data_IF_790086937704
#
_entry.id   IF_790086937704
#
_cell.length_a   1.000
_cell.length_b   1.000
_cell.length_c   1.000
_cell.angle_alpha   90.00
_cell.angle_beta   90.00
_cell.angle_gamma   90.00
#
_symmetry.space_group_name_H-M   'P 1'
#
loop_
_entity.id
_entity.type
_entity.pdbx_description
1 polymer ?
#
# COMPACT_ATOMS: atom_id res chain seq x y z
N UNK A 1 52.78 -55.75 26.77
CA UNK A 1 51.33 -55.35 27.38
C UNK A 1 50.83 -53.99 28.33
N UNK A 2 50.57 -53.22 27.66
CA UNK A 2 50.46 -51.81 28.73
C UNK A 2 48.98 -51.27 28.68
N UNK A 3 48.81 -51.49 29.90
CA UNK A 3 46.79 -51.10 30.28
C UNK A 3 47.03 -50.08 30.23
N UNK A 4 45.93 -49.47 28.94
CA UNK A 4 45.56 -48.09 29.08
C UNK A 4 44.48 -47.96 30.35
N UNK A 5 44.92 -46.86 31.07
CA UNK A 5 44.39 -45.78 32.14
C UNK A 5 43.10 -45.22 31.75
N UNK A 6 41.75 -45.66 31.57
CA UNK A 6 40.68 -45.10 31.39
C UNK A 6 40.44 -43.73 32.14
N UNK A 7 40.70 -41.91 31.33
CA UNK A 7 40.42 -40.98 32.30
C UNK A 7 38.90 -41.21 32.45
N UNK A 8 38.56 -40.53 33.69
CA UNK A 8 37.25 -40.18 33.88
C UNK A 8 37.39 -39.23 32.87
N UNK A 9 36.00 -38.22 32.23
CA UNK A 9 35.81 -36.82 31.77
C UNK A 9 35.20 -36.34 32.91
N UNK A 10 36.16 -34.97 33.46
CA UNK A 10 35.19 -34.21 34.18
C UNK A 10 33.48 -34.03 33.88
N UNK A 11 32.60 -34.28 34.83
CA UNK A 11 31.29 -33.74 34.86
C UNK A 11 31.09 -32.13 34.62
N UNK A 12 31.06 -31.59 34.03
CA UNK A 12 31.12 -29.95 33.62
C UNK A 12 29.39 -29.48 34.25
N UNK A 13 29.52 -29.24 35.49
CA UNK A 13 28.38 -28.68 36.39
C UNK A 13 27.41 -27.75 34.81
N UNK A 14 26.28 -28.52 34.63
CA UNK A 14 24.59 -28.00 33.62
C UNK A 14 24.65 -26.86 34.74
N UNK A 15 24.41 -25.57 34.25
CA UNK A 15 23.78 -24.21 34.93
C UNK A 15 22.02 -24.74 34.64
N UNK A 16 22.15 -24.32 35.75
CA UNK A 16 20.12 -24.62 35.76
C UNK A 16 19.73 -24.09 34.41
N UNK A 17 18.85 -24.39 34.12
CA UNK A 17 18.26 -23.90 32.86
C UNK A 17 16.93 -23.19 33.49
N UNK A 18 17.38 -21.75 33.42
CA UNK A 18 15.94 -20.90 33.32
C UNK A 18 14.70 -21.30 32.10
N UNK A 19 13.68 -21.47 32.99
CA UNK A 19 12.35 -21.51 32.68
C UNK A 19 12.42 -20.32 32.02
N UNK A 20 12.64 -20.11 30.60
CA UNK A 20 12.32 -18.82 29.29
C UNK A 20 10.59 -18.89 29.82
N UNK A 21 10.19 -17.62 30.31
CA UNK A 21 8.87 -17.70 30.44
C UNK A 21 8.28 -17.78 29.12
N UNK A 22 7.36 -18.64 28.45
CA UNK A 22 6.84 -18.24 27.59
C UNK A 22 5.42 -16.97 27.36
N UNK A 23 6.39 -16.42 26.82
CA UNK A 23 4.95 -14.95 26.23
C UNK A 23 4.74 -15.32 25.28
N UNK A 24 3.40 -15.29 25.73
CA UNK A 24 2.11 -15.30 24.62
C UNK A 24 2.29 -14.72 23.47
N UNK A 25 2.09 -15.04 22.05
CA UNK A 25 2.02 -14.37 21.18
C UNK A 25 2.05 -12.75 21.17
N UNK A 26 0.90 -12.63 21.77
CA UNK A 26 0.70 -10.96 21.75
C UNK A 26 1.67 -10.15 23.12
N UNK A 27 2.23 -11.03 24.29
CA UNK A 27 3.45 -10.26 24.60
C UNK A 27 4.88 -9.87 23.29
N UNK A 28 4.71 -10.47 22.95
CA UNK A 28 6.05 -10.41 21.81
C UNK A 28 5.61 -9.62 20.57
N UNK A 29 4.24 -9.62 20.31
CA UNK A 29 3.78 -8.63 19.53
C UNK A 29 3.93 -7.06 20.47
N UNK A 30 3.61 -6.96 22.00
CA UNK A 30 3.63 -5.97 22.03
C UNK A 30 5.08 -5.34 22.48
N UNK A 31 5.69 -6.10 22.69
CA UNK A 31 7.56 -5.49 23.11
C UNK A 31 7.99 -5.40 21.35
N UNK A 32 8.17 -6.06 21.11
CA UNK A 32 8.31 -5.57 19.39
C UNK A 32 8.29 -4.41 19.09
N UNK A 33 6.42 -4.26 18.88
CA UNK A 33 6.26 -2.91 18.19
C UNK A 33 5.88 -2.04 19.53
N UNK A 34 6.57 -1.70 20.77
CA UNK A 34 5.87 -0.99 21.68
C UNK A 34 6.49 0.66 20.99
N UNK A 35 7.03 1.04 20.16
CA UNK A 35 7.83 2.27 19.49
C UNK A 35 6.27 2.91 19.09
N UNK A 36 6.04 2.00 18.17
CA UNK A 36 5.00 1.88 16.93
C UNK A 36 3.39 2.13 17.97
N UNK A 37 3.32 1.28 18.60
CA UNK A 37 2.02 1.44 19.44
C UNK A 37 1.92 3.16 20.48
N UNK A 38 3.21 3.27 20.83
CA UNK A 38 3.25 4.56 21.54
C UNK A 38 3.02 5.70 21.04
N UNK A 39 3.12 5.21 19.24
CA UNK A 39 3.25 6.74 18.22
C UNK A 39 1.88 6.57 17.81
N UNK A 40 0.75 5.27 18.02
CA UNK A 40 -0.40 5.34 17.22
C UNK A 40 -1.27 5.66 18.36
N UNK A 41 -0.99 5.66 20.01
CA UNK A 41 -1.57 6.05 21.12
C UNK A 41 -1.26 7.69 20.90
N UNK A 42 -0.18 7.96 20.92
CA UNK A 42 -0.09 9.63 20.77
C UNK A 42 -0.87 10.11 19.88
N UNK A 43 -0.80 9.58 18.72
CA UNK A 43 -1.70 10.18 17.05
C UNK A 43 -3.01 10.21 17.51
N UNK A 44 -3.66 8.90 17.83
CA UNK A 44 -5.48 9.20 18.44
C UNK A 44 -5.44 10.58 19.28
N UNK A 45 -5.02 10.52 20.20
CA UNK A 45 -4.80 11.81 21.26
C UNK A 45 -4.55 12.98 20.83
N UNK A 46 -4.04 13.02 19.68
CA UNK A 46 -3.75 14.64 18.91
C UNK A 46 -4.75 14.48 18.22
N UNK A 47 -5.51 12.81 17.44
CA UNK A 47 -6.75 13.74 16.66
C UNK A 47 -7.95 13.79 17.59
N UNK A 48 -8.01 13.07 18.73
CA UNK A 48 -9.29 13.51 19.76
C UNK A 48 -9.06 14.61 19.92
N UNK A 49 -8.22 15.79 20.03
CA UNK A 49 -8.12 17.09 20.81
C UNK A 49 -8.00 17.54 19.59
N UNK A 50 -7.62 17.39 18.22
CA UNK A 50 -7.76 18.54 17.41
C UNK A 50 -8.79 18.44 16.59
N UNK A 51 -9.47 17.66 16.76
CA UNK A 51 -10.90 17.31 15.67
C UNK A 51 -12.04 18.01 15.91
N UNK A 52 -12.02 18.91 16.86
CA UNK A 52 -13.60 19.91 16.81
C UNK A 52 -12.57 21.28 16.05
N UNK A 53 -11.45 21.41 15.99
CA UNK A 53 -11.02 22.65 15.17
C UNK A 53 -10.57 22.52 13.54
N UNK A 54 -11.40 22.56 13.31
CA UNK A 54 -11.41 22.47 11.59
C UNK A 54 -10.29 22.99 10.73
N UNK A 55 -9.51 23.89 10.97
CA UNK A 55 -8.77 24.20 10.48
C UNK A 55 -7.56 23.48 10.86
N UNK A 56 -7.06 23.65 12.47
CA UNK A 56 -6.00 22.14 12.75
C UNK A 56 -6.16 20.79 12.14
N UNK A 57 -7.70 20.30 12.09
CA UNK A 57 -7.56 19.23 12.47
C UNK A 57 -7.38 18.73 10.80
N UNK A 58 -8.02 19.84 9.77
CA UNK A 58 -7.83 19.97 8.28
C UNK A 58 -5.81 19.01 7.95
N UNK A 59 -5.00 19.92 8.35
CA UNK A 59 -3.53 19.91 8.18
C UNK A 59 -3.25 18.36 9.41
N UNK A 60 -3.74 18.26 10.05
CA UNK A 60 -3.09 16.94 10.95
C UNK A 60 -3.91 15.86 10.04
N UNK A 61 -5.38 15.61 9.89
CA UNK A 61 -5.56 14.68 8.95
C UNK A 61 -4.97 14.28 7.64
N UNK A 62 -4.89 15.69 7.28
CA UNK A 62 -3.82 15.61 5.78
C UNK A 62 -2.34 15.01 6.17
N UNK A 63 -1.67 15.60 7.20
CA UNK A 63 -0.97 14.61 7.31
C UNK A 63 -0.43 13.07 7.80
N UNK A 64 -1.45 12.54 8.58
CA UNK A 64 -1.69 11.43 8.80
C UNK A 64 -1.57 10.33 7.52
N UNK A 65 -2.54 11.01 6.69
CA UNK A 65 -3.32 10.58 5.87
C UNK A 65 -1.92 10.34 4.44
N UNK A 66 -1.15 11.49 4.73
CA UNK A 66 -0.26 11.15 3.62
C UNK A 66 1.11 10.60 4.28
N UNK A 67 1.69 10.41 5.56
CA UNK A 67 2.17 9.51 5.88
C UNK A 67 1.66 8.10 5.77
N UNK A 68 0.39 8.02 5.98
CA UNK A 68 -0.34 6.57 6.03
C UNK A 68 -0.11 6.04 4.50
N UNK A 69 -0.17 7.14 3.48
CA UNK A 69 -0.30 6.70 1.92
C UNK A 69 1.21 6.69 0.92
N UNK A 70 2.42 7.44 2.28
CA UNK A 70 3.69 7.18 2.05
C UNK A 70 3.68 5.53 2.70
N UNK A 71 3.27 5.38 3.66
CA UNK A 71 3.73 3.95 4.42
C UNK A 71 3.09 2.60 3.46
N UNK A 72 1.92 2.89 2.98
CA UNK A 72 1.23 1.44 2.65
C UNK A 72 1.34 1.41 1.02
N UNK A 73 1.14 2.54 -0.20
CA UNK A 73 0.89 3.10 -1.05
C UNK A 73 2.07 3.01 -2.07
N UNK A 74 2.84 3.79 -1.60
CA UNK A 74 4.03 3.81 -2.31
C UNK A 74 4.91 2.13 -2.36
N UNK A 75 4.73 1.39 -1.41
CA UNK A 75 5.16 -0.06 -1.50
C UNK A 75 4.57 -0.73 -2.83
N UNK A 76 3.09 -0.57 -3.22
CA UNK A 76 2.65 -1.44 -4.21
C UNK A 76 2.76 -1.09 -5.21
N UNK A 77 3.53 0.45 -5.02
CA UNK A 77 3.61 1.27 -6.87
C UNK A 77 4.90 1.18 -7.04
N UNK A 78 6.21 1.84 -5.92
CA UNK A 78 7.38 1.98 -6.09
C UNK A 78 8.23 0.64 -5.02
N UNK A 79 7.81 -0.25 -4.81
CA UNK A 79 8.12 -1.10 -3.84
C UNK A 79 9.28 -2.30 -4.86
N UNK A 80 8.60 -2.36 -6.42
CA UNK A 80 9.67 -2.89 -7.16
C UNK A 80 10.66 -2.91 -7.62
N UNK A 81 10.44 -1.15 -8.05
CA UNK A 81 11.74 -0.41 -7.83
C UNK A 81 12.66 -0.15 -7.06
N UNK A 82 12.20 -0.09 -5.71
CA UNK A 82 13.06 -0.41 -4.41
C UNK A 82 13.74 -1.54 -4.83
N UNK A 83 13.63 -2.25 -4.40
CA UNK A 83 14.48 -3.60 -4.19
C UNK A 83 14.98 -4.03 -5.43
N UNK A 84 14.64 -3.48 -6.83
CA UNK A 84 15.25 -3.69 -7.91
C UNK A 84 16.75 -2.81 -7.60
N UNK A 85 16.72 -1.84 -7.11
CA UNK A 85 17.55 -0.82 -7.53
C UNK A 85 18.02 -0.38 -6.53
N UNK A 86 18.00 -1.79 -5.28
CA UNK A 86 19.16 -1.82 -3.99
C UNK A 86 20.26 -1.71 -3.73
N UNK A 87 20.89 -1.48 -5.34
CA UNK A 87 22.40 -1.64 -4.77
C UNK A 87 22.76 0.19 -4.95
N UNK A 88 21.62 0.99 -6.16
CA UNK A 88 21.53 2.46 -5.85
C UNK A 88 21.41 2.97 -4.52
N UNK A 89 21.93 4.36 -4.98
CA UNK A 89 21.96 5.06 -3.50
C UNK A 89 20.54 5.56 -3.11
N UNK A 90 19.97 6.12 -2.20
CA UNK A 90 18.52 6.29 -1.65
C UNK A 90 18.40 7.33 -2.25
N UNK A 91 18.60 8.20 -1.98
CA UNK A 91 18.67 9.74 -2.58
C UNK A 91 18.25 9.56 -4.22
N UNK A 92 19.59 8.83 -4.57
CA UNK A 92 18.67 9.04 -6.39
C UNK A 92 18.13 8.82 -6.70
N UNK A 93 17.10 7.46 -5.89
CA UNK A 93 16.38 6.90 -6.08
C UNK A 93 14.61 8.04 -5.66
N UNK A 94 14.74 8.82 -4.34
CA UNK A 94 14.18 9.61 -3.90
C UNK A 94 14.22 10.70 -4.74
N UNK A 95 15.13 11.17 -5.21
CA UNK A 95 14.90 12.53 -6.45
C UNK A 95 14.10 12.33 -7.22
N UNK A 96 14.62 11.08 -7.99
CA UNK A 96 13.69 10.46 -9.26
C UNK A 96 12.16 10.52 -9.06
N UNK A 97 12.06 10.08 -8.14
CA UNK A 97 10.30 9.86 -7.73
C UNK A 97 9.83 10.95 -7.20
N UNK A 98 10.56 11.61 -6.48
CA UNK A 98 10.30 13.18 -6.10
C UNK A 98 10.38 13.79 -7.01
N UNK A 99 10.54 13.87 -8.29
CA UNK A 99 10.72 14.81 -9.02
C UNK A 99 9.37 14.67 -9.88
N UNK A 100 9.18 13.57 -9.98
CA UNK A 100 7.88 12.73 -10.49
C UNK A 100 6.87 13.23 -9.92
N UNK A 101 7.06 12.82 -8.67
CA UNK A 101 5.49 13.58 -7.53
C UNK A 101 5.19 15.18 -8.01
N UNK A 102 6.48 15.61 -7.52
CA UNK A 102 6.36 17.24 -7.46
C UNK A 102 5.29 17.79 -9.11
N UNK A 103 6.56 17.05 -10.43
CA UNK A 103 6.00 17.72 -11.70
C UNK A 103 4.42 17.42 -12.01
N UNK A 104 4.37 16.34 -11.21
CA UNK A 104 3.05 15.46 -10.82
C UNK A 104 1.63 16.52 -10.68
N UNK A 105 1.91 17.30 -9.00
CA UNK A 105 0.86 17.74 -8.45
C UNK A 105 1.05 19.25 -8.80
N UNK A 106 2.36 19.48 -9.36
CA UNK A 106 2.43 21.05 -10.03
C UNK A 106 2.02 21.24 -11.17
N UNK A 107 1.64 20.51 -11.92
CA UNK A 107 1.21 20.26 -13.23
C UNK A 107 -0.50 20.60 -12.92
N UNK A 108 -0.99 19.32 -12.06
CA UNK A 108 -2.55 19.27 -11.59
C UNK A 108 -2.36 21.26 -10.89
N UNK A 109 -1.96 21.31 -10.08
CA UNK A 109 -2.06 22.58 -9.31
C UNK A 109 -2.01 23.63 -10.09
N UNK A 110 -1.15 23.97 -11.16
CA UNK A 110 -1.42 24.73 -12.18
C UNK A 110 -2.85 24.93 -13.10
N UNK A 111 -2.99 23.79 -13.74
CA UNK A 111 -3.63 23.50 -14.57
C UNK A 111 -5.20 23.50 -14.18
N UNK A 112 -5.73 23.09 -13.35
CA UNK A 112 -6.88 22.96 -12.27
C UNK A 112 -7.16 24.51 -10.95
N UNK A 113 -6.37 25.34 -11.23
CA UNK A 113 -6.80 26.35 -10.26
C UNK A 113 -6.59 26.45 -9.02
N UNK A 114 -5.19 25.53 -8.29
CA UNK A 114 -4.66 25.22 -7.10
C UNK A 114 -5.46 23.68 -6.91
N UNK A 115 -5.99 22.96 -7.63
CA UNK A 115 -6.63 21.46 -7.25
C UNK A 115 -5.52 20.39 -7.76
N UNK A 116 -4.69 19.72 -6.32
CA UNK A 116 -3.69 18.82 -6.81
C UNK A 116 -3.98 17.45 -7.19
N UNK A 117 -5.30 17.16 -7.17
CA UNK A 117 -6.11 16.01 -7.78
C UNK A 117 -6.58 15.85 -9.26
N UNK A 118 -6.40 16.52 -9.70
CA UNK A 118 -6.88 16.54 -11.14
C UNK A 118 -8.26 16.28 -11.31
N UNK A 119 -9.04 16.97 -10.66
CA UNK A 119 -10.91 17.28 -9.88
C UNK A 119 -11.15 16.03 -9.49
N UNK A 120 -10.60 15.07 -9.31
CA UNK A 120 -10.96 13.71 -9.48
C UNK A 120 -11.79 13.86 -7.28
N UNK A 121 -11.34 14.88 -6.90
CA UNK A 121 -12.62 14.85 -5.69
C UNK A 121 -13.81 15.40 -6.00
N UNK A 122 -13.79 16.36 -6.74
CA UNK A 122 -15.43 17.17 -7.86
C UNK A 122 -15.98 16.15 -8.73
N UNK A 123 -15.04 15.45 -9.50
CA UNK A 123 -15.71 14.04 -9.78
C UNK A 123 -16.37 13.31 -9.49
N UNK A 124 -16.16 12.55 -7.83
CA UNK A 124 -16.41 12.24 -7.07
C UNK A 124 -17.73 12.71 -6.08
N UNK A 125 -18.06 13.71 -6.30
CA UNK A 125 -19.22 14.32 -5.18
C UNK A 125 -18.42 14.71 -4.18
N UNK A 126 -17.19 15.32 -3.85
CA UNK A 126 -16.31 15.99 -2.73
C UNK A 126 -15.79 17.20 -2.96
N UNK A 127 -17.06 18.03 -3.74
CA UNK A 127 -16.50 18.89 -3.96
C UNK A 127 -16.16 20.37 -3.05
N UNK A 128 -16.73 19.99 -2.03
CA UNK A 128 -16.87 20.72 -0.91
C UNK A 128 -15.36 20.44 -0.32
N UNK A 129 -15.23 21.29 0.94
CA UNK A 129 -13.86 21.26 1.39
C UNK A 129 -14.47 20.84 3.07
N UNK A 130 -14.19 20.05 3.73
CA UNK A 130 -14.79 19.47 4.80
C UNK A 130 -15.49 20.88 5.77
N UNK A 131 -15.75 21.42 6.53
CA UNK A 131 -16.11 22.39 7.20
C UNK A 131 -15.77 21.77 8.96
N UNK A 132 -16.25 20.67 9.00
CA UNK A 132 -16.48 19.86 9.99
C UNK A 132 -16.04 18.59 9.64
N UNK A 133 -15.27 18.29 10.95
CA UNK A 133 -14.06 16.89 11.13
C UNK A 133 -14.70 15.82 12.35
N UNK A 134 -15.01 14.71 12.04
CA UNK A 134 -15.35 13.81 13.29
C UNK A 134 -14.61 13.48 13.51
N UNK A 135 -13.98 12.62 15.02
CA UNK A 135 -12.35 12.07 15.44
C UNK A 135 -12.44 10.99 14.27
N UNK A 136 -13.47 9.96 14.11
CA UNK A 136 -13.16 8.58 13.22
C UNK A 136 -12.41 9.27 12.48
N UNK A 137 -13.35 9.96 11.50
CA UNK A 137 -12.55 10.64 10.19
C UNK A 137 -10.63 11.13 10.29
N UNK A 138 -10.15 11.94 11.29
CA UNK A 138 -8.81 11.64 11.88
C UNK A 138 -8.28 10.61 12.17
N UNK A 139 -9.03 9.66 12.78
CA UNK A 139 -8.17 8.08 12.98
C UNK A 139 -8.17 6.95 12.27
N UNK A 140 -9.11 7.32 10.78
CA UNK A 140 -9.11 6.60 10.02
C UNK A 140 -7.70 6.38 9.03
N UNK A 141 -6.69 6.91 9.09
CA UNK A 141 -5.66 7.44 8.70
C UNK A 141 -4.28 6.86 9.31
N UNK A 142 -4.52 6.87 10.87
CA UNK A 142 -3.92 6.18 12.01
C UNK A 142 -4.27 4.69 11.60
N UNK A 143 -5.53 4.14 11.53
CA UNK A 143 -5.87 2.46 11.63
C UNK A 143 -5.25 2.26 10.17
N UNK A 144 -5.30 3.16 9.29
CA UNK A 144 -5.06 2.46 8.26
C UNK A 144 -3.49 2.02 8.48
N UNK A 145 -2.53 3.06 8.89
CA UNK A 145 -0.81 2.89 9.51
C UNK A 145 -1.21 1.12 10.38
N UNK A 146 -2.00 1.19 11.30
CA UNK A 146 -1.60 -0.11 12.05
C UNK A 146 -2.21 -1.24 11.35
N UNK A 147 -3.44 -1.00 10.38
CA UNK A 147 -3.16 -2.50 9.79
C UNK A 147 -2.09 -2.98 8.93
N UNK A 148 -1.61 -1.57 7.47
CA UNK A 148 -0.39 -2.03 7.01
C UNK A 148 1.06 -2.66 7.95
N UNK A 149 0.52 -2.27 9.16
CA UNK A 149 1.98 -2.73 9.91
C UNK A 149 1.89 -3.84 10.46
N UNK A 150 0.46 -4.50 11.04
CA UNK A 150 -0.01 -6.14 10.80
C UNK A 150 0.13 -6.89 9.37
N UNK A 151 0.47 -6.07 8.20
CA UNK A 151 0.64 -6.65 6.88
C UNK A 151 -0.63 -6.95 6.55
N UNK A 152 -2.11 -6.24 6.60
CA UNK A 152 -3.30 -6.44 5.93
C UNK A 152 -3.32 -5.34 4.98
N UNK A 153 -3.32 -5.73 3.75
CA UNK A 153 -3.63 -4.64 2.85
C UNK A 153 -4.77 -4.09 2.67
N UNK A 154 -4.84 -2.47 3.42
CA UNK A 154 -6.03 -1.76 3.08
C UNK A 154 -5.76 -0.83 1.56
N UNK A 155 -6.68 -0.89 1.09
CA UNK A 155 -7.38 0.36 0.17
C UNK A 155 -7.36 1.86 0.98
N UNK A 156 -6.11 2.60 0.27
CA UNK A 156 -6.20 3.97 0.81
C UNK A 156 -7.92 4.36 0.22
N UNK A 157 -8.14 4.44 -0.59
CA UNK A 157 -9.69 4.67 -1.51
C UNK A 157 -10.78 4.10 -0.30
N UNK A 158 -10.89 3.11 -0.01
CA UNK A 158 -11.80 2.20 0.93
C UNK A 158 -12.01 3.56 2.47
N UNK A 159 -10.60 3.41 2.85
CA UNK A 159 -10.53 3.71 4.12
C UNK A 159 -10.85 4.87 4.57
N UNK A 160 -10.03 6.08 3.53
CA UNK A 160 -9.64 7.58 3.74
C UNK A 160 -11.19 8.19 2.55
N UNK A 161 -11.36 7.52 1.51
CA UNK A 161 -12.56 8.48 0.99
C UNK A 161 -13.72 7.79 1.83
N UNK A 162 -14.43 6.64 2.02
CA UNK A 162 -15.38 6.23 2.34
C UNK A 162 -15.89 6.78 3.76
N UNK A 163 -15.08 7.46 4.75
CA UNK A 163 -15.55 8.22 5.69
C UNK A 163 -15.58 9.87 5.39
N UNK A 164 -15.80 10.17 4.02
CA UNK A 164 -16.04 11.50 3.97
C UNK A 164 -17.70 11.27 3.13
N UNK A 165 -17.84 10.52 2.41
CA UNK A 165 -19.39 10.02 1.67
C UNK A 165 -20.38 10.20 2.38
N UNK A 166 -21.50 10.55 1.76
CA UNK A 166 -22.56 10.61 2.70
C UNK A 166 -23.62 10.20 1.71
N UNK A 167 -22.99 9.12 0.97
CA UNK A 167 -23.93 8.15 -0.11
C UNK A 167 -23.60 6.47 0.16
N UNK A 168 -24.29 5.96 0.40
CA UNK A 168 -24.38 4.41 0.15
C UNK A 168 -23.63 4.18 -1.00
N UNK A 169 -24.57 4.33 -2.01
CA UNK A 169 -24.76 3.95 -3.24
C UNK A 169 -22.81 4.29 -3.79
N UNK A 170 -22.32 5.13 -3.66
CA UNK A 170 -20.73 5.60 -3.79
C UNK A 170 -20.20 4.23 -3.37
N UNK A 171 -20.27 3.67 -1.96
CA UNK A 171 -19.68 2.87 -0.89
C UNK A 171 -20.16 1.67 -2.11
N UNK A 172 -21.15 1.59 -2.42
CA UNK A 172 -21.29 -0.29 -3.47
C UNK A 172 -20.85 0.13 -4.29
N UNK A 173 -20.70 0.91 -5.29
CA UNK A 173 -19.78 1.43 -6.03
C UNK A 173 -18.52 1.02 -6.66
N UNK A 174 -18.11 1.97 -5.36
CA UNK A 174 -16.51 1.76 -5.03
C UNK A 174 -16.33 0.32 -4.70
N UNK A 175 -16.77 -0.41 -4.21
CA UNK A 175 -16.41 -2.15 -3.95
C UNK A 175 -16.85 -3.02 -5.39
N UNK A 176 -18.13 -2.53 -6.00
CA UNK A 176 -18.13 -2.99 -7.21
C UNK A 176 -16.82 -3.03 -8.28
N UNK A 177 -16.32 -1.85 -8.35
CA UNK A 177 -15.60 -1.14 -9.34
C UNK A 177 -14.22 -1.83 -8.96
N UNK A 178 -13.92 -1.88 -7.78
CA UNK A 178 -12.92 -2.49 -7.07
C UNK A 178 -12.55 -4.07 -7.52
N UNK A 179 -13.54 -4.88 -6.86
CA UNK A 179 -13.83 -6.56 -7.45
C UNK A 179 -13.51 -6.60 -8.82
N UNK A 180 -13.84 -5.68 -9.83
CA UNK A 180 -14.01 -5.78 -11.38
C UNK A 180 -12.51 -5.34 -11.77
N UNK A 181 -11.84 -4.25 -10.97
CA UNK A 181 -10.65 -4.00 -11.10
C UNK A 181 -9.44 -5.81 -10.59
N UNK A 182 -9.83 -5.86 -9.65
CA UNK A 182 -9.00 -7.18 -8.88
C UNK A 182 -9.04 -8.27 -10.08
N UNK A 183 -10.11 -9.12 -9.98
CA UNK A 183 -10.72 -9.91 -11.45
C UNK A 183 -10.22 -9.06 -12.67
N UNK A 184 -10.06 -8.13 -13.28
CA UNK A 184 -9.55 -7.96 -14.30
C UNK A 184 -7.64 -8.16 -14.49
N UNK A 185 -7.33 -7.15 -13.75
CA UNK A 185 -5.92 -7.34 -13.33
C UNK A 185 -5.34 -8.72 -13.01
N UNK A 186 -6.34 -9.60 -12.39
CA UNK A 186 -6.00 -11.53 -12.04
C UNK A 186 -5.54 -11.87 -13.31
N UNK A 187 -6.83 -11.90 -14.38
CA UNK A 187 -7.11 -12.34 -15.73
C UNK A 187 -5.87 -11.97 -16.73
N UNK A 188 -5.71 -10.17 -16.94
CA UNK A 188 -4.96 -10.06 -17.87
C UNK A 188 -3.50 -10.62 -16.99
N UNK A 189 -2.67 -10.41 -15.53
CA UNK A 189 -1.89 -11.08 -15.51
C UNK A 189 -1.53 -12.81 -15.44
N UNK A 190 -2.83 -13.16 -15.75
CA UNK A 190 -2.26 -14.35 -15.53
C UNK A 190 -2.07 -15.23 -17.26
N UNK A 191 -3.08 -14.74 -17.85
CA UNK A 191 -2.71 -14.66 -19.19
C UNK A 191 -1.05 -14.23 -19.92
N UNK A 192 -0.56 -13.18 -19.32
CA UNK A 192 0.95 -12.30 -19.54
C UNK A 192 1.65 -13.40 -19.18
N UNK A 193 1.29 -13.74 -18.13
CA UNK A 193 2.32 -14.96 -17.34
C UNK A 193 1.94 -16.37 -17.88
N UNK A 194 1.01 -16.62 -18.72
CA UNK A 194 0.90 -17.88 -18.90
C UNK A 194 1.68 -17.74 -20.33
N UNK A 195 1.71 -16.79 -21.25
CA UNK A 195 2.31 -16.72 -22.40
C UNK A 195 4.13 -16.56 -22.55
N UNK A 196 3.95 -15.12 -21.33
CA UNK A 196 5.60 -14.84 -21.27
C UNK A 196 6.37 -15.88 -20.13
N UNK A 197 5.97 -16.84 -19.52
CA UNK A 197 6.90 -17.07 -18.14
C UNK A 197 7.88 -18.42 -19.20
N UNK A 198 8.09 -18.55 -20.44
CA UNK A 198 8.49 -19.78 -21.05
C UNK A 198 9.90 -18.80 -21.67
N UNK A 199 9.42 -17.67 -22.14
CA UNK A 199 10.73 -16.59 -22.42
C UNK A 199 10.94 -16.03 -21.71
N UNK A 200 10.28 -15.33 -20.43
CA UNK A 200 11.27 -14.99 -19.44
C UNK A 200 11.96 -15.74 -18.59
N UNK A 201 12.05 -17.04 -18.58
CA UNK A 201 12.76 -17.80 -17.52
C UNK A 201 14.02 -18.25 -19.12
N UNK A 202 13.60 -17.95 -20.31
CA UNK A 202 14.95 -17.87 -21.05
C UNK A 202 16.04 -16.49 -20.91
N UNK A 203 15.26 -15.22 -20.87
CA UNK A 203 15.35 -14.12 -20.68
C UNK A 203 16.28 -13.95 -19.87
N UNK A 204 15.56 -14.57 -18.51
CA UNK A 204 16.11 -13.83 -17.04
C UNK A 204 17.73 -14.51 -16.43
N UNK A 205 18.03 -15.47 -17.35
CA UNK A 205 19.31 -16.24 -17.24
C UNK A 205 20.32 -14.77 -17.53
N UNK A 206 21.27 -15.11 -16.95
CA UNK A 206 22.96 -14.01 -16.84
C UNK A 206 22.16 -12.55 -15.98
N UNK A 207 23.37 -11.91 -16.33
CA UNK A 207 23.80 -10.31 -15.57
C UNK A 207 22.16 -9.92 -17.22
N UNK A 208 21.50 -8.61 -16.24
CA UNK A 208 20.67 -7.96 -17.35
C UNK A 208 21.39 -6.97 -17.91
N UNK A 209 21.29 -6.34 -19.35
CA UNK A 209 21.96 -5.69 -19.71
C UNK A 209 21.37 -4.17 -19.25
N UNK A 210 22.21 -3.46 -19.56
CA UNK A 210 22.10 -2.01 -18.76
C UNK A 210 20.68 -0.95 -19.23
N UNK A 211 20.66 -1.31 -20.14
CA UNK A 211 19.13 -0.99 -20.95
C UNK A 211 18.14 -1.25 -20.21
N UNK A 212 17.95 -2.34 -19.51
CA UNK A 212 16.76 -2.94 -18.86
C UNK A 212 16.58 -1.54 -17.24
N UNK A 213 17.93 -1.50 -17.17
CA UNK A 213 17.91 -0.31 -15.55
C UNK A 213 16.77 1.14 -16.04
N UNK A 214 17.23 1.61 -17.26
CA UNK A 214 16.80 2.73 -18.01
C UNK A 214 15.07 2.30 -18.06
N UNK A 215 14.98 1.10 -18.97
CA UNK A 215 13.46 1.02 -18.90
C UNK A 215 12.63 1.00 -17.46
N UNK A 216 13.47 0.13 -17.09
CA UNK A 216 12.37 0.23 -15.55
C UNK A 216 12.40 1.49 -14.71
N UNK A 217 13.05 2.46 -14.59
CA UNK A 217 13.04 3.57 -14.04
C UNK A 217 12.34 4.44 -14.92
N UNK A 218 12.49 4.52 -16.21
CA UNK A 218 11.26 5.57 -16.82
C UNK A 218 9.48 4.23 -16.68
N UNK A 219 9.32 3.33 -17.02
CA UNK A 219 8.51 2.48 -16.84
C UNK A 219 7.76 2.52 -14.79
N UNK A 220 8.62 2.45 -14.30
CA UNK A 220 8.39 2.18 -12.59
C UNK A 220 8.12 4.03 -12.63
N UNK A 221 8.43 5.06 -13.33
CA UNK A 221 8.44 6.66 -13.35
C UNK A 221 6.69 6.57 -13.84
N UNK A 222 6.42 6.45 -14.75
CA UNK A 222 4.77 5.71 -15.55
C UNK A 222 3.87 5.28 -14.56
N UNK A 223 4.04 4.26 -14.06
CA UNK A 223 3.40 3.90 -13.12
C UNK A 223 3.36 5.00 -11.61
N UNK A 224 4.47 5.44 -11.13
CA UNK A 224 4.27 6.46 -9.88
C UNK A 224 3.31 7.46 -10.51
N UNK A 225 3.52 8.31 -11.52
CA UNK A 225 2.73 9.46 -12.21
C UNK A 225 0.98 8.91 -12.22
N UNK A 226 1.07 7.71 -12.74
CA UNK A 226 -0.26 7.46 -12.96
C UNK A 226 -0.98 6.92 -11.72
N UNK A 227 -0.63 6.76 -10.94
CA UNK A 227 -0.84 6.26 -9.35
C UNK A 227 -1.03 7.62 -9.05
N UNK A 228 -0.12 8.52 -9.02
CA UNK A 228 -0.60 9.89 -7.99
C UNK A 228 -1.66 10.71 -8.77
N UNK A 229 -1.64 10.37 -9.93
CA UNK A 229 -2.87 11.36 -10.52
C UNK A 229 -4.11 10.99 -9.81
N UNK A 230 -4.10 9.95 -9.16
CA UNK A 230 -5.44 9.19 -9.20
C UNK A 230 -5.64 9.10 -7.52
N UNK A 231 -4.54 8.50 -6.71
CA UNK A 231 -4.87 8.36 -5.36
C UNK A 231 -4.44 9.21 -4.68
N UNK A 232 -4.04 10.31 -5.09
CA UNK A 232 -3.52 11.61 -3.79
C UNK A 232 -4.93 12.34 -3.81
N UNK A 233 -5.78 12.15 -4.35
CA UNK A 233 -7.37 12.35 -4.08
C UNK A 233 -7.63 11.90 -2.58
N UNK A 234 -7.29 10.60 -2.26
CA UNK A 234 -7.65 9.88 -0.95
C UNK A 234 -6.91 10.71 0.18
N UNK A 235 -6.09 11.41 0.02
CA UNK A 235 -4.62 12.32 1.03
C UNK A 235 -5.49 13.58 0.92
N UNK A 236 -5.79 14.16 0.08
CA UNK A 236 -6.38 15.75 -0.25
C UNK A 236 -7.57 15.95 -0.35
N UNK A 237 -8.04 14.85 0.43
CA UNK A 237 -9.68 15.07 0.59
C UNK A 237 -10.16 15.50 2.10
N UNK A 238 -8.95 15.88 3.12
CA UNK A 238 -8.78 16.59 4.35
C UNK A 238 -8.64 18.10 3.95
N UNK A 239 -8.19 18.73 2.54
CA UNK A 239 -7.38 20.12 2.12
C UNK A 239 -8.51 20.70 1.51
N UNK A 240 -8.54 21.90 1.44
CA UNK A 240 -9.24 22.75 0.55
C UNK A 240 -8.98 22.25 -0.77
N UNK A 241 -9.94 22.09 -1.75
CA UNK A 241 -9.98 21.92 -3.02
C UNK A 241 -9.10 23.02 -4.15
N UNK A 242 -8.83 24.02 -3.28
CA UNK A 242 -7.74 24.87 -4.12
C UNK A 242 -7.14 25.46 -3.35
N UNK A 243 -5.64 24.76 -2.90
CA UNK A 243 -4.46 25.23 -2.79
C UNK A 243 -4.15 26.81 -3.01
N UNK A 244 -3.77 27.40 -2.11
CA UNK A 244 -3.02 28.65 -2.33
C UNK A 244 -1.57 28.14 -2.38
N UNK A 245 -0.76 29.11 -3.38
CA UNK A 245 0.87 28.70 -3.33
C UNK A 245 1.30 28.54 -1.96
N UNK A 246 1.74 28.86 -0.70
CA UNK A 246 1.67 28.59 0.53
C UNK A 246 1.00 26.98 0.77
N UNK A 247 -0.44 26.91 0.73
CA UNK A 247 -0.49 25.77 0.86
C UNK A 247 -0.28 24.53 0.18
N UNK A 248 0.09 24.83 -1.08
CA UNK A 248 0.77 23.93 -2.17
C UNK A 248 2.27 23.56 -1.89
N UNK A 249 3.01 24.57 -0.95
CA UNK A 249 4.41 24.17 -1.00
C UNK A 249 4.43 23.43 0.31
N UNK A 250 3.62 23.36 1.32
CA UNK A 250 3.22 22.72 2.59
C UNK A 250 2.91 21.33 2.24
N UNK A 251 1.49 21.07 1.54
CA UNK A 251 1.25 20.15 0.91
C UNK A 251 2.49 19.03 0.13
N UNK A 252 3.00 19.53 -0.75
CA UNK A 252 4.16 19.10 -1.74
C UNK A 252 5.36 18.84 -0.50
N UNK A 253 6.20 19.57 -0.02
CA UNK A 253 6.60 19.76 0.75
C UNK A 253 7.11 18.45 1.87
N UNK A 254 5.33 17.90 2.43
CA UNK A 254 5.62 17.10 3.39
C UNK A 254 5.67 15.91 2.81
N UNK A 255 4.76 15.82 1.68
CA UNK A 255 5.21 14.18 1.01
C UNK A 255 5.91 14.31 0.13
N UNK A 256 6.99 14.91 -0.40
CA UNK A 256 8.10 14.96 -0.87
C UNK A 256 9.43 14.31 0.28
N UNK A 257 9.51 15.07 0.87
CA UNK A 257 10.16 15.10 2.08
C UNK A 257 10.08 13.61 3.22
N UNK A 258 8.13 13.07 3.45
CA UNK A 258 7.97 11.56 3.46
C UNK A 258 8.37 10.43 2.69
N UNK A 259 8.50 11.14 1.38
CA UNK A 259 9.19 10.28 0.42
C UNK A 259 10.63 10.03 0.89
N UNK A 260 11.21 10.93 0.71
CA UNK A 260 12.85 11.07 1.36
C UNK A 260 13.21 9.87 2.46
N UNK A 261 12.12 10.24 2.96
CA UNK A 261 12.40 9.76 4.52
C UNK A 261 12.34 8.03 4.31
N UNK A 262 11.13 7.94 3.48
CA UNK A 262 11.41 6.05 3.50
C UNK A 262 12.00 5.67 2.44
N UNK A 263 12.38 6.52 1.79
CA UNK A 263 13.51 5.80 0.96
C UNK A 263 15.07 5.93 1.74
N UNK A 264 15.47 6.65 2.45
CA UNK A 264 16.33 6.96 3.72
C UNK A 264 16.56 5.69 4.44
N UNK A 265 15.15 5.38 4.76
CA UNK A 265 15.37 4.23 5.69
C UNK A 265 15.05 2.58 5.38
N UNK A 266 15.27 3.06 3.80
CA UNK A 266 15.49 1.84 2.65
C UNK A 266 14.09 1.12 2.78
N UNK A 267 12.81 1.45 3.47
CA UNK A 267 12.08 0.25 3.79
C UNK A 267 12.23 -0.85 4.07
N UNK A 268 12.87 -0.99 5.03
CA UNK A 268 13.09 -2.42 5.77
C UNK A 268 12.74 -3.12 5.92
N UNK A 269 11.43 -2.77 6.39
CA UNK A 269 10.10 -3.78 6.30
C UNK A 269 9.33 -4.03 5.09
N UNK A 270 9.11 -2.74 3.83
CA UNK A 270 8.64 -3.00 2.89
C UNK A 270 9.20 -4.23 1.90
N UNK A 271 10.71 -4.49 2.30
CA UNK A 271 11.70 -5.04 1.33
C UNK A 271 10.74 -6.64 1.52
N UNK A 272 10.88 -7.11 3.09
CA UNK A 272 10.19 -7.94 3.68
C UNK A 272 9.32 -8.25 3.27
N UNK A 273 8.12 -7.41 2.96
CA UNK A 273 6.94 -7.67 2.36
C UNK A 273 6.82 -8.14 0.95
N UNK A 274 7.53 -7.18 0.28
CA UNK A 274 7.53 -7.65 -1.19
C UNK A 274 8.73 -9.37 -1.57
N UNK A 275 9.73 -9.08 -0.73
CA UNK A 275 10.56 -10.94 -1.14
C UNK A 275 9.87 -11.81 -1.00
N UNK A 276 8.66 -11.49 0.46
CA UNK A 276 7.49 -12.50 0.33
C UNK A 276 6.77 -12.91 -0.61
N UNK A 277 6.55 -12.07 -1.71
CA UNK A 277 5.47 -11.79 -1.86
C UNK A 277 5.92 -12.61 -3.80
N UNK A 278 6.96 -11.87 -3.89
CA UNK A 278 8.00 -11.89 -5.16
C UNK A 278 9.19 -11.79 -5.12
N UNK A 279 9.61 -12.50 -5.94
CA UNK A 279 11.10 -13.12 -5.95
C UNK A 279 11.78 -11.81 -7.11
N UNK A 280 10.88 -10.42 -6.68
CA UNK A 280 11.26 -9.86 -8.04
C UNK A 280 12.67 -8.99 -7.98
N UNK A 281 13.72 -9.37 -7.20
CA UNK A 281 15.48 -8.83 -7.49
C UNK A 281 15.68 -8.30 -8.96
N UNK A 282 15.64 -9.04 -10.14
CA UNK A 282 15.89 -9.11 -11.39
C UNK A 282 15.01 -8.08 -11.89
N UNK A 283 16.16 -6.72 -13.02
CA UNK A 283 15.42 -5.53 -13.36
C UNK A 283 14.29 -5.77 -14.16
N UNK A 284 14.56 -6.48 -14.68
CA UNK A 284 13.97 -7.37 -15.90
C UNK A 284 12.25 -7.82 -15.44
N UNK A 285 12.33 -8.74 -14.45
CA UNK A 285 11.12 -9.00 -13.49
C UNK A 285 9.82 -8.19 -13.07
N UNK A 286 10.98 -6.63 -12.47
CA UNK A 286 10.42 -5.78 -12.08
C UNK A 286 9.64 -4.95 -12.20
N UNK A 287 10.67 -5.09 -14.21
CA UNK A 287 10.09 -3.87 -15.27
C UNK A 287 8.64 -4.49 -16.21
N UNK A 288 8.65 -5.14 -15.80
CA UNK A 288 7.62 -6.37 -16.44
C UNK A 288 6.08 -6.20 -15.52
N UNK A 289 6.67 -6.16 -14.40
CA UNK A 289 5.69 -6.36 -13.51
C UNK A 289 4.72 -4.89 -13.63
N UNK A 290 6.17 -3.99 -13.71
CA UNK A 290 5.82 -2.38 -13.46
C UNK A 290 4.46 -1.78 -15.01
N UNK A 291 5.29 -2.66 -15.77
CA UNK A 291 4.75 -2.01 -17.41
C UNK A 291 3.38 -3.12 -17.18
N UNK A 292 3.01 -4.23 -17.26
CA UNK A 292 1.71 -4.42 -16.79
C UNK A 292 1.10 -3.71 -16.06
N UNK A 293 1.19 -3.91 -14.72
CA UNK A 293 0.73 -2.76 -13.42
C UNK A 293 0.53 -1.62 -13.81
N UNK A 294 1.36 -0.73 -14.75
CA UNK A 294 1.19 0.90 -15.20
C UNK A 294 -0.21 1.06 -16.53
N UNK A 295 -0.18 -0.38 -17.46
CA UNK A 295 -1.56 -0.37 -17.87
C UNK A 295 -2.61 -0.76 -17.78
N UNK A 296 -2.72 -1.56 -16.64
CA UNK A 296 -3.66 -1.90 -16.13
C UNK A 296 -4.40 -0.80 -15.52
N UNK A 297 -3.39 -0.08 -14.83
CA UNK A 297 -4.47 1.86 -14.12
C UNK A 297 -4.68 2.69 -14.94
N UNK A 298 -3.74 3.16 -16.06
CA UNK A 298 -3.75 3.52 -16.95
C UNK A 298 -5.39 3.64 -17.69
N UNK A 299 -5.59 1.93 -18.30
CA UNK A 299 -6.37 1.70 -18.73
C UNK A 299 -7.85 2.07 -18.25
N UNK A 300 -8.14 1.61 -16.81
CA UNK A 300 -9.17 1.34 -16.00
C UNK A 300 -9.05 2.99 -15.37
N UNK A 301 -8.25 3.84 -15.48
CA UNK A 301 -8.44 5.31 -14.66
C UNK A 301 -8.47 6.05 -15.34
N UNK A 302 -7.63 6.19 -16.89
CA UNK A 302 -7.60 7.27 -17.23
C UNK A 302 -8.67 6.83 -18.48
N UNK A 303 -8.45 6.17 -19.27
CA UNK A 303 -9.23 5.80 -20.88
C UNK A 303 -10.76 5.86 -19.91
N UNK A 304 -11.31 4.58 -19.23
CA UNK A 304 -12.51 4.28 -18.53
C UNK A 304 -13.17 4.92 -17.36
N UNK A 305 -12.41 6.20 -16.99
CA UNK A 305 -12.79 6.83 -15.96
C UNK A 305 -12.87 6.23 -14.50
N UNK A 306 -13.14 4.78 -14.31
CA UNK A 306 -13.31 3.97 -13.04
C UNK A 306 -12.70 3.99 -12.33
N UNK A 307 -13.28 4.64 -11.03
CA UNK A 307 -12.62 4.54 -9.72
C UNK A 307 -12.86 3.00 -9.32
N UNK A 308 -11.50 2.93 -9.03
CA UNK A 308 -11.33 1.45 -8.53
C UNK A 308 -10.23 1.15 -7.34
N UNK A 309 -10.05 0.42 -6.80
CA UNK A 309 -8.79 0.37 -5.67
C UNK A 309 -7.58 -0.20 -6.37
N UNK A 310 -6.32 0.86 -6.22
CA UNK A 310 -4.88 0.35 -6.54
C UNK A 310 -4.91 -0.73 -5.79
N UNK A 311 -5.15 -0.83 -4.52
CA UNK A 311 -4.41 -1.92 -3.94
C UNK A 311 -5.11 -3.61 -4.27
N UNK A 312 -6.58 -3.60 -4.38
CA UNK A 312 -7.03 -4.77 -5.44
C UNK A 312 -6.63 -4.67 -6.39
N UNK A 313 -6.16 -3.93 -7.83
CA UNK A 313 -5.61 -4.75 -8.10
C UNK A 313 -4.12 -5.26 -8.54
N UNK A 314 -3.38 -4.49 -7.49
CA UNK A 314 -2.04 -4.93 -7.00
C UNK A 314 -2.49 -6.40 -6.74
N UNK A 315 -2.96 -6.57 -5.51
CA UNK A 315 -3.17 -8.32 -4.91
C UNK A 315 -3.89 -8.94 -6.16
N UNK A 316 -4.62 -8.69 -6.99
CA UNK A 316 -5.24 -9.29 -8.37
C UNK A 316 -3.91 -9.72 -9.46
N UNK A 317 -3.15 -8.82 -10.08
CA UNK A 317 -2.39 -8.55 -10.47
C UNK A 317 -1.02 -9.98 -9.84
N UNK A 318 -1.07 -9.74 -8.67
CA UNK A 318 0.16 -10.66 -8.21
C UNK A 318 -0.64 -11.98 -8.04
N UNK A 319 -1.68 -12.47 -8.16
CA UNK A 319 -2.33 -13.62 -7.29
C UNK A 319 -2.25 -13.84 -9.03
N UNK A 320 -2.97 -13.27 -9.99
CA UNK A 320 -2.43 -13.91 -11.37
C UNK A 320 -1.23 -13.93 -12.19
N UNK A 321 -0.08 -13.29 -11.07
CA UNK A 321 1.29 -13.92 -11.86
C UNK A 321 1.56 -15.11 -11.30
N UNK A 322 1.48 -15.35 -9.97
CA UNK A 322 1.56 -16.58 -9.45
C UNK A 322 1.03 -18.06 -9.89
N UNK A 323 -0.01 -17.57 -10.02
CA UNK A 323 -0.88 -18.91 -10.73
C UNK A 323 -0.79 -19.09 -12.22
N UNK A 324 -0.23 -17.80 -13.09
CA UNK A 324 0.26 -18.21 -14.18
C UNK A 324 1.59 -18.55 -14.33
N UNK A 325 2.40 -18.03 -13.40
CA UNK A 325 3.85 -18.86 -13.74
C UNK A 325 3.74 -20.43 -13.09
N UNK A 326 2.93 -20.35 -12.43
CA UNK A 326 3.07 -21.60 -11.58
C UNK A 326 2.57 -23.64 -12.73
N UNK A 327 1.38 -22.78 -13.20
CA UNK A 327 0.78 -23.76 -14.29
C UNK A 327 1.94 -23.81 -15.31
N UNK A 328 2.56 -22.78 -15.72
CA UNK A 328 3.27 -22.54 -16.83
C UNK A 328 5.00 -23.51 -16.51
N UNK A 329 5.44 -23.03 -15.25
CA UNK A 329 6.64 -23.68 -14.84
C UNK A 329 6.64 -24.80 -14.91
N UNK A 330 5.74 -25.76 -14.68
CA UNK A 330 5.92 -27.38 -14.87
C UNK A 330 6.69 -27.84 -13.74
N UNK A 331 6.91 -26.92 -12.48
CA UNK A 331 7.78 -27.47 -11.56
C UNK A 331 7.14 -28.06 -10.30
N UNK A 332 7.32 -29.41 -10.34
CA UNK A 332 6.84 -30.17 -8.99
C UNK A 332 7.04 -30.06 -7.78
N UNK A 333 8.03 -29.19 -7.33
CA UNK A 333 8.78 -28.58 -5.82
C UNK A 333 7.69 -27.92 -5.37
N UNK A 334 6.73 -27.36 -5.95
CA UNK A 334 6.14 -26.61 -5.24
C UNK A 334 4.54 -26.58 -5.31
N UNK A 335 3.78 -27.23 -4.16
CA UNK A 335 2.38 -27.87 -4.47
C UNK A 335 1.60 -26.68 -4.83
N UNK A 336 0.82 -26.80 -5.68
CA UNK A 336 -0.91 -26.11 -6.22
C UNK A 336 -1.22 -25.43 -4.91
N UNK A 337 -1.50 -26.56 -3.79
CA UNK A 337 -2.45 -25.72 -2.66
C UNK A 337 -1.53 -24.67 -1.90
N UNK A 338 -0.15 -24.47 -2.20
CA UNK A 338 0.46 -23.25 -1.52
C UNK A 338 0.16 -22.42 -2.22
N UNK A 339 0.06 -21.90 -3.74
CA UNK A 339 0.02 -20.85 -4.51
C UNK A 339 -1.65 -20.99 -4.02
N UNK A 340 -2.61 -21.35 -3.97
CA UNK A 340 -3.98 -20.91 -3.76
C UNK A 340 -3.77 -20.66 -1.59
N UNK A 341 -3.11 -20.90 -1.25
CA UNK A 341 -3.45 -20.65 0.24
C UNK A 341 -2.62 -19.29 0.71
N UNK A 342 -1.33 -18.92 -0.33
CA UNK A 342 -1.27 -17.77 -0.06
C UNK A 342 -2.20 -16.43 -1.05
N UNK A 343 -2.54 -16.64 -2.38
CA UNK A 343 -4.00 -16.12 -3.11
C UNK A 343 -5.36 -16.15 -1.95
N UNK A 344 -5.78 -16.67 -1.18
CA UNK A 344 -6.62 -17.39 0.03
C UNK A 344 -6.39 -16.19 1.04
N UNK A 345 -5.23 -16.19 1.42
CA UNK A 345 -4.49 -15.11 2.33
C UNK A 345 -4.80 -14.06 1.85
N UNK A 346 -4.39 -13.45 0.58
CA UNK A 346 -4.38 -11.88 0.42
C UNK A 346 -5.95 -11.34 0.00
N UNK A 347 -6.58 -12.56 -0.88
CA UNK A 347 -7.98 -12.33 -0.53
C UNK A 347 -8.77 -12.06 0.77
N UNK A 348 -8.73 -12.63 1.54
CA UNK A 348 -8.85 -12.72 3.28
C UNK A 348 -8.54 -11.18 3.63
N UNK A 349 -7.47 -11.16 3.57
CA UNK A 349 -6.64 -9.66 4.24
C UNK A 349 -7.26 -8.43 3.34
N UNK A 350 -7.25 -8.41 2.04
CA UNK A 350 -8.16 -7.28 1.60
C UNK A 350 -9.72 -7.44 1.82
N UNK A 351 -10.68 -8.35 1.92
CA UNK A 351 -11.54 -8.57 2.86
C UNK A 351 -11.38 -7.99 3.89
N UNK A 352 -10.47 -8.34 5.01
CA UNK A 352 -11.05 -7.43 6.26
C UNK A 352 -10.91 -6.68 5.89
N UNK A 353 -9.57 -5.68 5.47
CA UNK A 353 -9.45 -4.39 4.66
C UNK A 353 -10.99 -3.74 4.60
N UNK A 354 -11.59 -4.29 3.99
CA UNK A 354 -13.06 -3.46 3.21
C UNK A 354 -13.91 -3.20 4.76
N UNK A 355 -14.23 -4.51 5.04
CA UNK A 355 -15.21 -4.86 6.33
C UNK A 355 -14.73 -3.94 7.33
N UNK A 356 -13.60 -3.38 7.72
CA UNK A 356 -13.05 -2.46 8.30
C UNK A 356 -13.46 -0.95 8.03
N UNK A 357 -13.15 -0.81 6.37
CA UNK A 357 -13.38 0.60 6.06
C UNK A 357 -14.92 0.71 5.88
N UNK A 358 -15.61 -0.04 5.38
CA UNK A 358 -17.33 -0.29 5.72
C UNK A 358 -17.73 0.61 7.01
N UNK A 359 -17.30 -0.38 7.65
CA UNK A 359 -17.90 -0.56 9.72
C UNK A 359 -17.32 1.08 10.09
N UNK A 360 -16.18 1.92 9.39
CA UNK A 360 -15.66 3.24 9.49
C UNK A 360 -16.46 4.15 9.12
N UNK A 361 -17.51 3.90 8.31
CA UNK A 361 -18.34 4.73 7.08
C UNK A 361 -19.15 4.73 7.45
N UNK A 362 -19.55 3.68 8.11
CA UNK A 362 -21.37 3.52 8.82
C UNK A 362 -21.21 3.99 10.33
N UNK A 363 -20.20 4.21 11.29
CA UNK A 363 -20.05 4.38 12.54
C UNK A 363 -19.59 6.10 12.29
N UNK A 364 -19.49 6.77 11.31
CA UNK A 364 -19.41 7.96 10.94
C UNK A 364 -20.85 8.92 10.13
N UNK A 365 -21.44 7.98 9.45
CA UNK A 365 -22.34 8.23 8.85
C UNK A 365 -23.67 8.02 9.48
N UNK A 366 -24.16 9.48 9.71
CA UNK A 366 -25.59 8.81 9.91
C UNK A 366 -27.15 8.46 9.03
N UNK A 367 -26.33 9.16 7.85
CA UNK A 367 -27.44 8.54 6.85
C UNK A 367 -27.03 7.36 6.00
N UNK A 368 -26.15 6.65 6.02
CA UNK A 368 -25.85 5.02 5.91
C UNK A 368 -26.52 4.43 6.51
N UNK A 369 -26.27 4.70 7.95
CA UNK A 369 -26.98 3.77 8.92
C UNK A 369 -28.52 4.06 8.97
N UNK A 370 -28.87 5.04 8.93
CA UNK A 370 -30.53 4.93 8.95
C UNK A 370 -30.84 4.00 7.52
N UNK A 371 -30.12 4.28 6.03
CA UNK A 371 -30.25 3.24 5.19
C UNK A 371 -30.14 1.58 5.62
N UNK A 372 -28.76 1.23 6.30
CA UNK A 372 -28.78 -0.06 6.39
C UNK A 372 -29.82 -0.54 7.59
N UNK A 373 -30.33 -0.01 8.17
CA UNK A 373 -31.07 0.22 9.50
C UNK A 373 -32.71 -0.15 8.78
N UNK A 374 -32.91 1.01 8.07
CA UNK A 374 -34.27 0.49 7.10
C UNK A 374 -34.07 -0.95 5.79
N UNK A 375 -32.71 -1.15 5.46
CA UNK A 375 -32.70 -1.92 4.65
C UNK A 375 -32.85 -3.58 5.52
N UNK A 376 -32.27 -3.68 6.79
CA UNK A 376 -32.42 -4.96 8.01
C UNK A 376 -33.92 -5.12 8.44
N UNK A 377 -34.16 -4.22 8.48
CA UNK A 377 -35.55 -3.97 9.38
C UNK A 377 -37.30 -3.98 8.50
N UNK A 378 -37.04 -4.21 7.18
CA UNK A 378 -37.78 -3.89 6.11
C UNK A 378 -38.05 -5.14 5.72
#
# INVERSE_FOLDING_TARGET
>A
MAKAKKGKRPIVPTKPYKFRKRYGLFDVVLRKEKKFLYFIAFSMIVAGVVYPYASIAMWVGFAFAGYSAIANDSIQTIGTFIVSNEDKKWYWQWLFMGTIFLGTVFYSWYMFNGDVTYQRLSSKGFDQTPDNFVFLQLAAPIILLLMTRFRIPVSTTFMLLSVFTINSGAIVSMINKSLLGYVAAFVVALIIYLLLTKVLKKFVKGKAHGSWVIAQWVISGFLWHTWLAQDLANVAVYLPRQLSAIEFIAFAGFIFLGLGFMFYMRGEKIQNIINEKSDVRDVRSATIIDLIYSIILYYFKEINNVPMSTTWVFVGLLAGRELGMRIRAQDSSVKFAKTFNLIGKDVLSVTIGLVISVVMAVAINPVIQEEIINFLFK
#
